data_IF_784302964447
#
_entry.id   IF_784302964447
#
_cell.length_a   1.000
_cell.length_b   1.000
_cell.length_c   1.000
_cell.angle_alpha   90.00
_cell.angle_beta   90.00
_cell.angle_gamma   90.00
#
_symmetry.space_group_name_H-M   'P 1'
#
loop_
_entity.id
_entity.type
_entity.pdbx_description
1 polymer ?
#
# COMPACT_ATOMS: atom_id res chain seq x y z
N UNK A 1 -28.88 -1.97 -19.10
CA UNK A 1 -28.23 -1.41 -20.08
C UNK A 1 -27.21 -0.54 -19.29
N UNK A 2 -27.35 0.20 -17.98
CA UNK A 2 -25.88 0.75 -17.55
C UNK A 2 -25.22 -0.20 -17.05
N UNK A 3 -25.30 -1.15 -16.49
CA UNK A 3 -24.71 -2.41 -16.02
C UNK A 3 -23.79 -2.73 -16.86
N UNK A 4 -24.28 -3.45 -17.94
CA UNK A 4 -23.39 -3.61 -18.89
C UNK A 4 -22.75 -2.95 -19.35
N UNK A 5 -22.54 -1.24 -19.70
CA UNK A 5 -21.49 -0.10 -19.63
C UNK A 5 -20.84 -0.58 -18.78
N UNK A 6 -21.03 -0.63 -17.30
CA UNK A 6 -20.10 -0.68 -16.16
C UNK A 6 -19.30 -1.73 -16.25
N UNK A 7 -19.67 -3.04 -16.18
CA UNK A 7 -19.01 -4.29 -16.49
C UNK A 7 -18.17 -4.19 -17.76
N UNK A 8 -18.51 -3.63 -19.11
CA UNK A 8 -17.94 -3.27 -20.14
C UNK A 8 -16.17 -2.44 -19.90
N UNK A 9 -16.33 -1.27 -19.09
CA UNK A 9 -15.59 -0.45 -18.77
C UNK A 9 -14.70 -1.15 -17.51
N UNK A 10 -14.71 -2.27 -16.47
CA UNK A 10 -14.14 -2.88 -15.67
C UNK A 10 -13.01 -3.61 -16.50
N UNK A 11 -14.06 -4.46 -17.68
CA UNK A 11 -13.03 -5.39 -18.22
C UNK A 11 -12.27 -4.63 -18.83
N UNK A 12 -12.29 -3.64 -19.61
CA UNK A 12 -11.73 -2.91 -20.74
C UNK A 12 -10.13 -1.94 -19.68
N UNK A 13 -10.36 -1.94 -18.52
CA UNK A 13 -9.65 -0.97 -17.52
C UNK A 13 -8.83 -2.59 -17.16
N UNK A 14 -9.13 -3.87 -16.57
CA UNK A 14 -8.89 -4.81 -16.42
C UNK A 14 -7.50 -4.95 -17.40
N UNK A 15 -7.96 -5.09 -18.66
CA UNK A 15 -7.04 -5.19 -19.72
C UNK A 15 -6.00 -4.09 -20.09
N UNK A 16 -6.63 -2.97 -19.72
CA UNK A 16 -5.36 -1.98 -20.06
C UNK A 16 -4.28 -1.70 -18.95
N UNK A 17 -4.63 -1.60 -17.81
CA UNK A 17 -3.90 -1.75 -16.74
C UNK A 17 -3.07 -2.80 -16.38
N UNK A 18 -3.30 -4.09 -16.91
CA UNK A 18 -2.55 -5.28 -16.84
C UNK A 18 -1.34 -5.07 -17.88
N UNK A 19 -1.47 -4.82 -18.91
CA UNK A 19 -0.68 -4.23 -20.29
C UNK A 19 -0.41 -2.95 -20.06
N UNK A 20 -0.69 -2.08 -19.84
CA UNK A 20 0.23 -0.69 -19.68
C UNK A 20 0.71 0.14 -18.47
N UNK A 21 -0.06 -0.94 -17.20
CA UNK A 21 -0.11 -0.11 -15.49
C UNK A 21 -1.52 0.81 -15.43
N UNK A 22 -1.81 1.07 -14.44
CA UNK A 22 -2.51 1.94 -14.01
C UNK A 22 -2.55 2.85 -14.36
N UNK A 23 -1.11 3.75 -13.99
CA UNK A 23 -0.46 5.29 -14.20
C UNK A 23 -0.91 5.92 -15.20
N UNK A 24 -0.15 5.24 -16.60
CA UNK A 24 -0.30 5.14 -18.24
C UNK A 24 -2.01 5.37 -18.46
N UNK A 25 -2.94 4.25 -18.44
CA UNK A 25 -3.94 4.27 -18.66
C UNK A 25 -4.80 5.39 -18.51
N UNK A 26 -5.36 6.22 -19.01
CA UNK A 26 -6.28 7.28 -19.45
C UNK A 26 -7.76 6.84 -18.88
N UNK A 27 -8.39 7.82 -18.40
CA UNK A 27 -10.09 7.62 -17.99
C UNK A 27 -10.59 8.19 -19.73
N UNK A 28 -9.89 8.50 -20.49
CA UNK A 28 -9.97 8.75 -22.10
C UNK A 28 -9.98 8.00 -23.08
N UNK A 29 -8.96 7.04 -22.79
CA UNK A 29 -8.50 5.84 -23.49
C UNK A 29 -9.73 4.52 -23.22
N UNK A 30 -9.81 4.99 -22.18
CA UNK A 30 -10.96 3.54 -21.51
C UNK A 30 -12.05 3.76 -22.03
N UNK A 31 -13.02 5.31 -22.35
CA UNK A 31 -13.78 5.60 -23.15
C UNK A 31 -13.75 5.12 -24.11
N UNK A 32 -12.70 5.96 -25.23
CA UNK A 32 -12.56 5.08 -25.98
C UNK A 32 -12.75 4.02 -26.86
N UNK A 33 -12.37 3.27 -25.97
CA UNK A 33 -12.05 1.64 -26.05
C UNK A 33 -13.29 0.82 -25.74
N UNK A 34 -14.00 1.53 -25.24
CA UNK A 34 -15.57 1.04 -24.85
C UNK A 34 -16.45 1.78 -25.97
N UNK A 35 -15.88 2.46 -26.48
CA UNK A 35 -17.15 3.12 -27.29
C UNK A 35 -17.98 4.27 -26.94
N UNK A 36 -17.96 5.27 -25.84
CA UNK A 36 -18.51 5.69 -24.55
C UNK A 36 -17.73 6.83 -24.15
N UNK A 37 -18.83 7.91 -24.04
CA UNK A 37 -18.12 9.47 -24.03
C UNK A 37 -17.47 9.40 -22.43
N UNK A 38 -16.02 9.82 -22.51
CA UNK A 38 -15.39 10.27 -21.07
C UNK A 38 -16.74 10.90 -20.24
N UNK A 39 -17.81 11.46 -20.25
CA UNK A 39 -18.39 11.87 -19.55
C UNK A 39 -19.27 10.26 -18.81
N UNK A 40 -19.83 9.26 -19.67
CA UNK A 40 -20.30 8.46 -19.20
C UNK A 40 -19.41 7.32 -18.31
N UNK A 41 -18.23 7.13 -19.01
CA UNK A 41 -17.21 6.40 -17.98
C UNK A 41 -17.62 7.60 -16.43
N UNK A 42 -17.20 8.67 -16.01
CA UNK A 42 -17.33 9.40 -15.16
C UNK A 42 -18.55 9.56 -14.79
N UNK A 43 -19.59 9.05 -15.19
CA UNK A 43 -21.07 8.43 -14.77
C UNK A 43 -20.71 7.61 -13.55
N UNK A 44 -20.23 6.40 -14.08
CA UNK A 44 -20.30 4.77 -13.32
C UNK A 44 -19.10 5.18 -12.35
N UNK A 45 -17.99 5.99 -12.59
CA UNK A 45 -16.55 5.76 -11.75
C UNK A 45 -15.96 7.34 -11.86
N UNK A 46 -15.96 8.08 -10.27
CA UNK A 46 -15.38 9.66 -11.03
C UNK A 46 -14.51 9.34 -11.01
N UNK A 47 -13.10 9.14 -10.81
CA UNK A 47 -11.94 8.92 -10.86
C UNK A 47 -11.25 7.07 -11.33
N UNK A 48 -9.86 6.93 -11.37
CA UNK A 48 -9.22 6.45 -12.38
C UNK A 48 -9.17 4.96 -11.08
N UNK A 49 -8.92 5.79 -9.92
CA UNK A 49 -9.31 5.10 -8.48
C UNK A 49 -10.32 4.64 -7.93
N UNK A 50 -11.67 4.86 -8.41
CA UNK A 50 -12.95 3.83 -8.12
C UNK A 50 -12.81 2.86 -9.06
N UNK A 51 -12.59 2.93 -10.06
CA UNK A 51 -12.57 2.22 -11.36
C UNK A 51 -11.16 0.38 -10.59
N UNK A 52 -10.32 1.17 -10.15
CA UNK A 52 -9.56 0.10 -9.54
C UNK A 52 -10.15 -0.37 -7.37
N UNK A 53 -11.07 0.16 -7.21
CA UNK A 53 -11.60 -0.25 -6.16
C UNK A 53 -12.96 -0.82 -6.82
N UNK A 54 -13.51 -0.87 -7.19
CA UNK A 54 -14.74 -1.84 -7.91
C UNK A 54 -13.91 -2.90 -8.81
N UNK A 55 -12.54 -3.06 -9.25
CA UNK A 55 -11.94 -3.76 -9.31
C UNK A 55 -11.84 -5.11 -8.41
N UNK A 56 -11.38 -4.68 -7.00
CA UNK A 56 -10.76 -4.95 -6.66
C UNK A 56 -11.84 -5.42 -5.53
N UNK A 57 -13.12 -5.50 -5.53
CA UNK A 57 -14.33 -5.33 -4.60
C UNK A 57 -14.30 -6.89 -4.63
N UNK A 58 -14.60 -7.69 -5.62
CA UNK A 58 -14.92 -9.22 -5.78
C UNK A 58 -13.61 -9.57 -4.81
N UNK A 59 -12.60 -9.71 -5.19
CA UNK A 59 -11.06 -10.06 -4.76
C UNK A 59 -11.15 -9.90 -3.12
N UNK A 60 -11.85 -8.54 -2.46
CA UNK A 60 -11.87 -8.13 -1.29
C UNK A 60 -12.79 -8.92 -0.55
N UNK A 61 -14.27 -8.81 -0.72
CA UNK A 61 -15.22 -9.65 -0.42
C UNK A 61 -15.02 -11.39 -0.46
N UNK A 62 -14.53 -12.09 -1.77
CA UNK A 62 -13.93 -13.42 -1.24
C UNK A 62 -12.89 -13.87 -0.19
N UNK A 63 -11.82 -12.37 0.37
CA UNK A 63 -10.46 -12.60 1.06
C UNK A 63 -11.47 -12.37 2.32
N UNK A 64 -12.54 -11.35 2.69
CA UNK A 64 -12.91 -11.21 4.15
C UNK A 64 -13.54 -12.83 4.19
N UNK A 65 -14.66 -12.86 3.36
CA UNK A 65 -14.99 -14.21 3.20
C UNK A 65 -14.62 -15.96 3.43
N UNK A 66 -13.30 -15.80 2.97
CA UNK A 66 -12.40 -16.81 3.27
C UNK A 66 -11.86 -17.22 5.02
N UNK A 67 -11.43 -15.71 5.01
CA UNK A 67 -11.05 -15.07 6.91
C UNK A 67 -11.92 -15.31 7.91
N UNK A 68 -13.49 -15.33 7.22
CA UNK A 68 -14.16 -15.37 8.68
C UNK A 68 -14.74 -16.83 8.18
N UNK A 69 -14.88 -18.29 7.31
CA UNK A 69 -14.69 -19.09 7.29
C UNK A 69 -13.83 -20.15 8.06
N UNK A 70 -12.27 -19.43 7.62
CA UNK A 70 -11.25 -20.03 8.52
C UNK A 70 -11.61 -19.58 10.06
N UNK A 71 -12.11 -18.60 10.85
CA UNK A 71 -11.70 -18.17 11.70
C UNK A 71 -13.02 -19.26 12.35
N UNK A 72 -13.90 -19.63 12.23
CA UNK A 72 -15.21 -20.67 12.76
C UNK A 72 -14.46 -22.59 12.39
N UNK A 73 -13.42 -22.57 12.19
CA UNK A 73 -12.93 -23.99 11.40
C UNK A 73 -11.84 -24.34 12.32
N UNK A 74 -12.03 -25.87 12.80
CA UNK A 74 -11.29 -26.96 13.64
C UNK A 74 -9.55 -26.80 13.18
N UNK A 75 -9.73 -26.48 11.78
CA UNK A 75 -8.29 -26.28 11.89
C UNK A 75 -8.27 -24.69 11.26
N UNK A 76 -7.85 -23.63 12.25
CA UNK A 76 -8.01 -22.09 11.76
C UNK A 76 -7.29 -21.70 10.83
N UNK A 77 -5.66 -22.39 11.11
CA UNK A 77 -4.40 -22.40 10.26
C UNK A 77 -4.61 -22.79 8.85
N UNK A 78 -4.97 -24.23 8.61
CA UNK A 78 -4.93 -24.69 7.69
C UNK A 78 -6.39 -24.14 6.80
N UNK A 79 -7.41 -23.90 7.17
CA UNK A 79 -8.18 -22.98 6.24
C UNK A 79 -8.50 -21.67 6.28
N UNK A 80 -7.39 -21.35 6.66
CA UNK A 80 -6.64 -19.46 6.55
C UNK A 80 -5.93 -19.74 5.11
N UNK A 81 -4.69 -20.96 5.13
CA UNK A 81 -3.66 -21.11 4.48
C UNK A 81 -4.69 -21.42 2.95
N UNK A 82 -5.58 -22.45 2.84
CA UNK A 82 -6.22 -22.74 1.54
C UNK A 82 -7.35 -21.92 1.31
N UNK A 83 -8.01 -21.02 2.35
CA UNK A 83 -8.96 -19.83 1.73
C UNK A 83 -8.35 -19.16 1.14
N UNK A 84 -6.82 -18.21 1.81
CA UNK A 84 -6.06 -17.21 1.25
C UNK A 84 -5.76 -17.92 -0.27
N UNK A 85 -5.67 -18.77 -0.18
CA UNK A 85 -4.65 -19.75 -1.76
C UNK A 85 -5.91 -19.44 -3.02
N UNK A 86 -6.59 -19.81 -2.69
CA UNK A 86 -8.01 -20.12 -3.46
C UNK A 86 -8.53 -18.93 -3.88
N UNK A 87 -8.49 -17.48 -2.99
CA UNK A 87 -7.95 -16.28 -3.04
C UNK A 87 -7.33 -15.65 -4.43
N UNK A 88 -6.25 -16.08 -3.96
CA UNK A 88 -5.36 -15.45 -5.12
C UNK A 88 -5.21 -15.94 -6.15
N UNK A 89 -5.15 -17.80 -6.50
CA UNK A 89 -5.62 -18.37 -7.75
C UNK A 89 -6.66 -17.77 -8.86
N UNK A 90 -7.90 -17.43 -7.75
CA UNK A 90 -8.99 -16.60 -8.57
C UNK A 90 -8.66 -15.90 -8.93
N UNK A 91 -8.05 -14.63 -8.04
CA UNK A 91 -7.80 -13.37 -8.97
C UNK A 91 -6.72 -13.03 -9.34
N UNK A 92 -5.58 -13.92 -9.71
CA UNK A 92 -4.32 -13.87 -10.02
C UNK A 92 -4.09 -12.80 -10.99
N UNK A 93 -5.02 -12.26 -11.72
CA UNK A 93 -4.80 -11.21 -13.00
C UNK A 93 -4.64 -9.81 -12.10
N UNK A 94 -5.27 -9.38 -11.21
CA UNK A 94 -5.15 -8.52 -10.12
C UNK A 94 -4.33 -8.61 -9.52
N UNK A 95 -3.29 -9.41 -8.94
CA UNK A 95 -2.16 -9.57 -8.60
C UNK A 95 -1.18 -9.05 -9.46
N UNK A 96 -1.04 -9.72 -10.31
CA UNK A 96 -0.33 -9.81 -11.89
C UNK A 96 -0.22 -7.91 -12.17
N UNK A 97 -1.41 -7.41 -12.10
CA UNK A 97 -1.49 -6.22 -12.64
C UNK A 97 -0.52 -5.12 -11.51
N UNK A 98 -0.94 -5.48 -10.10
CA UNK A 98 -0.86 -5.13 -8.89
C UNK A 98 1.23 -5.37 -8.90
N UNK A 99 1.99 -6.23 -9.31
CA UNK A 99 3.13 -6.59 -9.60
C UNK A 99 3.92 -5.57 -10.15
N UNK A 100 2.94 -5.11 -11.28
CA UNK A 100 3.68 -4.52 -12.49
C UNK A 100 3.42 -2.70 -12.15
N UNK A 101 2.42 -2.29 -11.65
CA UNK A 101 1.92 -0.81 -11.48
C UNK A 101 1.13 -1.11 -10.17
N UNK A 102 1.50 -0.17 -8.99
CA UNK A 102 0.59 0.03 -8.00
C UNK A 102 -0.94 0.27 -7.49
N UNK A 103 -1.32 0.13 -8.46
CA UNK A 103 -2.56 0.44 -8.94
C UNK A 103 -3.48 -0.01 -7.80
N UNK A 104 -3.25 -0.95 -7.11
CA UNK A 104 -4.29 -0.99 -5.66
C UNK A 104 -4.06 0.16 -4.68
N UNK A 105 -2.84 0.15 -4.50
CA UNK A 105 -2.72 1.15 -3.48
C UNK A 105 -2.91 2.55 -3.98
N UNK A 106 -3.31 2.30 -4.83
CA UNK A 106 -3.89 4.51 -5.86
C UNK A 106 -5.43 4.47 -5.36
N UNK A 107 -5.88 3.45 -4.36
CA UNK A 107 -7.39 3.36 -3.70
C UNK A 107 -7.05 3.09 -2.11
N UNK A 108 -6.90 4.60 -1.56
CA UNK A 108 -6.65 4.07 0.12
C UNK A 108 -7.85 3.15 0.90
N UNK A 109 -9.37 2.93 0.46
CA UNK A 109 -10.13 1.94 0.95
C UNK A 109 -9.71 0.31 0.39
N UNK A 110 -9.14 0.47 -0.59
CA UNK A 110 -8.58 -0.86 -1.06
C UNK A 110 -7.88 -1.40 -0.21
N UNK A 111 -6.52 -0.02 0.00
CA UNK A 111 -5.23 -0.80 0.82
C UNK A 111 -5.66 -0.50 2.64
N UNK A 112 -6.60 0.20 3.04
CA UNK A 112 -6.87 -0.29 4.08
C UNK A 112 -7.51 -1.47 4.40
N UNK A 113 -8.59 -2.06 3.74
CA UNK A 113 -8.85 -3.07 3.52
C UNK A 113 -8.18 -4.69 3.38
N UNK A 114 -6.93 -4.30 2.55
CA UNK A 114 -5.93 -5.34 2.11
C UNK A 114 -5.15 -5.33 3.58
N UNK A 115 -4.56 -4.28 3.67
CA UNK A 115 -3.68 -4.02 5.08
C UNK A 115 -4.54 -4.93 6.65
N UNK A 116 -5.77 -5.06 6.66
CA UNK A 116 -6.16 -5.25 8.15
C UNK A 116 -6.66 -6.47 8.19
N UNK A 117 -7.22 -7.00 6.80
CA UNK A 117 -7.77 -8.72 6.50
C UNK A 117 -6.25 -9.22 6.55
N UNK A 118 -5.03 -8.62 5.40
CA UNK A 118 -3.89 -9.42 5.99
C UNK A 118 -3.12 -9.52 7.37
N UNK A 119 -3.17 -8.55 7.68
CA UNK A 119 -3.38 -8.32 9.77
C UNK A 119 -3.83 -9.61 10.28
N UNK A 120 -5.37 -9.97 10.20
CA UNK A 120 -6.05 -10.81 10.43
C UNK A 120 -5.44 -12.26 9.90
N UNK A 121 -5.23 -12.30 8.50
CA UNK A 121 -4.57 -13.53 7.96
C UNK A 121 -3.53 -13.94 8.92
N UNK A 122 -2.32 -12.90 9.23
CA UNK A 122 -1.13 -13.67 9.99
C UNK A 122 -1.54 -13.74 11.20
N UNK A 123 -2.55 -13.29 12.19
CA UNK A 123 -2.82 -13.86 13.50
C UNK A 123 -4.09 -15.12 13.13
N UNK A 124 -4.73 -15.80 12.00
CA UNK A 124 -5.41 -16.97 12.48
C UNK A 124 -4.51 -17.85 11.92
N UNK A 125 -3.24 -17.56 10.71
CA UNK A 125 -2.29 -18.42 10.62
C UNK A 125 -1.21 -18.76 11.30
N UNK A 126 -1.14 -17.59 11.78
CA UNK A 126 0.28 -17.77 13.94
C UNK A 126 -0.74 -18.76 14.75
N UNK A 127 -1.77 -18.47 15.63
CA UNK A 127 -2.48 -18.88 16.53
C UNK A 127 -2.44 -17.43 17.34
N UNK A 128 -3.60 -18.18 18.39
CA UNK A 128 -3.86 -17.10 19.58
C UNK A 128 -2.61 -17.24 20.44
N UNK A 129 -1.53 -18.22 20.73
CA UNK A 129 -0.62 -18.40 22.17
C UNK A 129 0.80 -17.93 20.94
N UNK A 130 0.66 -17.78 19.79
CA UNK A 130 1.93 -17.08 18.65
C UNK A 130 3.04 -16.87 19.39
N UNK A 131 3.96 -17.16 19.45
CA UNK A 131 5.56 -16.84 19.79
C UNK A 131 6.09 -15.78 18.74
N UNK A 132 7.11 -14.78 18.82
CA UNK A 132 7.67 -14.29 17.27
C UNK A 132 8.05 -15.10 16.33
N UNK A 133 8.43 -16.43 16.82
CA UNK A 133 9.04 -16.91 15.47
C UNK A 133 7.71 -17.60 14.77
N UNK A 134 6.79 -17.75 15.33
CA UNK A 134 5.59 -18.48 14.96
C UNK A 134 4.82 -17.55 14.37
N UNK A 135 4.82 -16.05 14.84
CA UNK A 135 4.27 -15.13 13.38
C UNK A 135 5.11 -14.48 12.45
N UNK A 136 6.27 -14.66 12.53
CA UNK A 136 7.56 -14.74 11.02
C UNK A 136 7.02 -15.85 10.26
N UNK A 137 6.98 -17.10 10.72
CA UNK A 137 6.24 -18.68 9.77
C UNK A 137 5.24 -17.95 9.39
N UNK A 138 3.92 -17.41 10.08
CA UNK A 138 2.51 -17.23 9.46
C UNK A 138 2.96 -16.02 8.61
N UNK A 139 3.84 -15.13 8.71
CA UNK A 139 3.91 -13.75 7.75
C UNK A 139 4.88 -14.54 6.73
N UNK A 140 5.63 -15.64 6.61
CA UNK A 140 6.45 -16.19 5.42
C UNK A 140 5.58 -17.41 4.51
N UNK A 141 4.64 -18.26 5.78
CA UNK A 141 3.64 -19.41 4.90
C UNK A 141 2.60 -18.15 3.96
N UNK A 142 2.34 -17.20 4.64
CA UNK A 142 1.07 -16.06 4.13
C UNK A 142 2.08 -15.45 2.40
N UNK A 143 3.48 -14.83 2.37
CA UNK A 143 3.97 -14.76 1.57
C UNK A 143 4.47 -15.46 0.14
N UNK A 144 4.27 -17.15 1.03
CA UNK A 144 4.79 -17.86 -0.28
C UNK A 144 2.94 -18.57 -0.56
N UNK A 145 2.33 -18.18 -0.16
CA UNK A 145 0.61 -17.92 -1.11
C UNK A 145 0.53 -17.27 -2.42
N UNK A 146 1.27 -15.49 -2.07
CA UNK A 146 0.88 -14.51 -3.18
C UNK A 146 1.90 -14.64 -4.14
N UNK A 147 3.30 -14.84 -4.09
CA UNK A 147 4.48 -14.50 -5.04
C UNK A 147 4.52 -15.45 -5.75
N UNK A 148 4.66 -17.00 -5.59
CA UNK A 148 4.46 -17.95 -6.96
C UNK A 148 3.35 -17.50 -7.64
N UNK A 149 2.17 -17.77 -7.34
CA UNK A 149 0.85 -17.02 -7.99
C UNK A 149 0.91 -15.82 -9.40
N UNK A 150 1.92 -15.01 -8.78
CA UNK A 150 2.31 -14.05 -9.65
C UNK A 150 3.17 -14.67 -10.56
N UNK A 151 3.97 -14.85 -10.01
CA UNK A 151 5.64 -15.17 -10.73
C UNK A 151 5.34 -16.19 -11.33
N UNK A 152 4.85 -17.39 -11.49
CA UNK A 152 4.78 -19.30 -12.07
C UNK A 152 3.24 -18.65 -12.63
N UNK A 153 2.75 -18.15 -13.23
CA UNK A 153 1.36 -17.57 -13.97
C UNK A 153 1.22 -18.18 -14.48
N UNK A 154 2.25 -18.82 -15.77
CA UNK A 154 1.72 -19.44 -16.83
C UNK A 154 1.83 -20.79 -16.56
N UNK A 155 2.09 -21.54 -15.75
CA UNK A 155 1.64 -22.52 -14.86
C UNK A 155 0.10 -22.74 -14.50
N UNK A 156 -0.59 -24.21 -14.56
CA UNK A 156 -1.47 -24.57 -13.77
C UNK A 156 -2.15 -24.20 -12.93
N UNK A 157 -3.23 -23.71 -12.53
CA UNK A 157 -3.41 -23.62 -11.10
C UNK A 157 -3.63 -24.80 -9.95
N UNK A 158 -3.77 -25.90 -10.70
CA UNK A 158 -3.89 -26.79 -9.99
C UNK A 158 -2.27 -27.14 -9.72
N UNK A 159 -0.64 -27.44 -10.49
CA UNK A 159 0.18 -27.69 -10.00
C UNK A 159 0.97 -25.98 -9.11
N UNK A 160 0.67 -25.23 -9.21
CA UNK A 160 0.70 -24.29 -8.64
C UNK A 160 0.51 -24.27 -6.80
N UNK A 161 -1.10 -24.82 -7.27
CA UNK A 161 -1.76 -25.14 -4.97
C UNK A 161 -0.73 -25.96 -4.66
N UNK A 162 -0.60 -27.61 -5.45
CA UNK A 162 -0.05 -28.09 -5.25
C UNK A 162 1.50 -28.21 -4.45
N UNK A 163 2.27 -27.25 -5.69
CA UNK A 163 3.35 -27.36 -4.64
C UNK A 163 3.44 -26.09 -4.01
N UNK A 164 2.83 -24.80 -3.69
CA UNK A 164 2.33 -24.18 -2.66
C UNK A 164 2.29 -24.48 -1.17
N UNK A 165 1.59 -25.55 -1.34
CA UNK A 165 1.01 -26.40 0.17
C UNK A 165 1.75 -27.15 0.30
N UNK A 166 2.36 -27.69 -0.36
CA UNK A 166 3.68 -28.46 -0.19
C UNK A 166 5.05 -27.93 0.62
N UNK A 167 5.38 -26.70 0.45
CA UNK A 167 6.15 -25.90 0.89
C UNK A 167 5.62 -24.84 2.34
N UNK A 168 4.30 -24.41 1.82
CA UNK A 168 3.76 -24.24 3.22
C UNK A 168 4.05 -25.29 4.16
N UNK A 169 3.19 -26.97 3.94
CA UNK A 169 3.18 -27.95 5.63
C UNK A 169 4.74 -28.13 5.60
N UNK A 170 5.66 -27.85 4.50
CA UNK A 170 7.01 -27.81 5.17
C UNK A 170 7.62 -26.86 6.01
N UNK A 171 7.28 -26.25 5.98
CA UNK A 171 7.31 -24.89 6.49
C UNK A 171 7.40 -24.97 8.18
N UNK A 172 6.26 -25.49 7.89
CA UNK A 172 5.73 -25.87 10.04
C UNK A 172 5.84 -26.88 10.05
N UNK A 173 6.60 -28.61 9.28
CA UNK A 173 6.62 -29.36 9.83
C UNK A 173 8.57 -29.46 10.67
N UNK A 174 8.95 -28.48 9.74
CA UNK A 174 10.13 -28.49 10.22
C UNK A 174 10.53 -27.88 11.30
N UNK A 175 9.64 -26.65 11.65
CA UNK A 175 9.37 -26.20 13.07
C UNK A 175 9.20 -26.81 13.90
N UNK A 176 8.60 -28.18 14.09
CA UNK A 176 8.04 -29.38 14.78
C UNK A 176 9.72 -30.48 15.48
N UNK A 177 10.80 -30.20 14.93
CA UNK A 177 11.87 -31.38 14.90
C UNK A 177 12.70 -31.08 16.26
N UNK A 178 12.78 -29.87 16.86
CA UNK A 178 13.70 -29.08 18.09
C UNK A 178 12.85 -28.70 19.53
N UNK A 179 11.94 -29.60 19.64
CA UNK A 179 11.44 -29.27 20.95
C UNK A 179 11.73 -29.81 22.32
N UNK A 180 12.44 -30.65 22.21
CA UNK A 180 12.89 -31.49 23.48
C UNK A 180 14.35 -31.41 23.82
N UNK A 181 14.77 -30.30 24.14
CA UNK A 181 16.00 -30.20 25.08
C UNK A 181 16.40 -28.54 25.23
N UNK A 182 16.14 -28.17 26.45
CA UNK A 182 16.52 -27.03 27.03
C UNK A 182 17.89 -27.01 27.68
N UNK A 183 19.01 -27.24 26.52
CA UNK A 183 20.68 -27.53 27.14
C UNK A 183 20.64 -25.59 27.02
N UNK A 184 21.87 -25.43 28.38
CA UNK A 184 22.34 -23.78 28.45
C UNK A 184 23.13 -23.00 27.35
N UNK A 185 22.87 -22.08 27.34
CA UNK A 185 23.45 -21.28 26.18
C UNK A 185 24.96 -21.04 26.38
N UNK A 186 25.91 -21.99 26.24
CA UNK A 186 27.20 -21.65 26.33
C UNK A 186 27.95 -20.49 25.87
N UNK A 187 28.27 -19.93 26.00
CA UNK A 187 28.84 -18.61 25.61
C UNK A 187 30.09 -18.50 24.98
N UNK A 188 29.36 -18.21 23.07
CA UNK A 188 30.40 -18.02 22.08
C UNK A 188 30.80 -16.49 22.51
N UNK A 189 31.92 -15.96 22.69
CA UNK A 189 32.23 -14.83 22.31
C UNK A 189 33.08 -14.45 21.01
N UNK A 190 32.26 -13.52 20.16
CA UNK A 190 32.71 -13.08 18.62
C UNK A 190 33.50 -12.04 19.41
N UNK A 191 34.44 -11.99 18.84
CA UNK A 191 36.25 -11.22 18.74
C UNK A 191 35.84 -9.48 18.36
N UNK A 192 35.28 -8.40 18.35
CA UNK A 192 36.12 -7.40 18.16
C UNK A 192 36.86 -7.21 18.57
N UNK A 193 37.94 -5.92 18.07
CA UNK A 193 39.44 -6.11 18.68
C UNK A 193 39.79 -4.63 18.63
N UNK A 194 40.35 -3.52 19.87
CA UNK A 194 40.92 -2.68 19.99
C UNK A 194 39.91 -1.61 19.53
N UNK A 195 39.54 -0.51 20.52
CA UNK A 195 40.54 0.75 21.37
C UNK A 195 41.35 1.41 20.27
N UNK A 196 40.95 2.68 20.67
CA UNK A 196 41.14 3.41 22.08
C UNK A 196 40.75 4.67 22.36
N UNK A 197 40.16 4.70 23.44
CA UNK A 197 40.75 5.79 24.96
C UNK A 197 40.55 6.96 24.00
N UNK A 198 40.29 8.30 25.24
CA UNK A 198 40.07 7.89 26.36
C UNK A 198 39.37 9.38 27.04
N UNK A 199 39.10 9.68 28.35
CA UNK A 199 38.39 10.52 29.24
C UNK A 199 37.40 11.54 29.39
N UNK A 200 36.74 11.54 30.61
CA UNK A 200 36.31 11.87 30.89
C UNK A 200 36.52 13.05 32.35
N UNK A 201 35.57 13.90 33.56
CA UNK A 201 34.24 14.30 33.22
C UNK A 201 34.18 15.95 33.16
N UNK A 202 33.78 16.96 34.05
CA UNK A 202 32.69 17.18 34.88
C UNK A 202 31.43 18.32 34.74
N UNK A 203 30.43 17.30 35.35
CA UNK A 203 29.73 18.67 36.16
C UNK A 203 28.76 20.28 35.44
N UNK A 204 27.63 20.14 35.41
CA UNK A 204 27.20 22.11 34.59
C UNK A 204 25.71 22.08 34.83
N UNK A 205 25.29 21.25 35.97
CA UNK A 205 23.91 22.54 35.94
C UNK A 205 22.79 22.12 35.82
N UNK A 206 21.61 21.41 35.92
CA UNK A 206 20.37 21.98 36.38
C UNK A 206 19.19 21.77 35.29
N UNK A 207 18.05 21.73 35.29
CA UNK A 207 16.53 22.40 34.92
C UNK A 207 16.39 21.91 33.54
N UNK A 208 15.15 21.18 33.12
CA UNK A 208 14.20 20.87 34.02
C UNK A 208 12.54 20.04 33.75
N UNK A 209 11.72 19.62 34.43
CA UNK A 209 10.69 18.98 34.10
C UNK A 209 9.33 19.68 33.67
N UNK A 210 8.62 18.16 33.43
CA UNK A 210 7.02 18.22 32.80
C UNK A 210 6.37 19.31 31.87
N UNK A 211 5.67 18.81 30.40
CA UNK A 211 4.76 17.70 30.43
C UNK A 211 3.39 18.58 30.67
N UNK A 212 2.39 18.31 29.69
CA UNK A 212 1.25 18.54 29.95
C UNK A 212 0.66 18.49 28.46
N UNK A 213 -0.91 18.13 27.57
CA UNK A 213 -1.63 17.57 27.67
C UNK A 213 -2.43 18.26 27.53
N UNK A 214 -3.44 18.01 26.33
CA UNK A 214 -4.96 18.04 26.16
C UNK A 214 -5.60 19.23 25.68
N UNK A 215 -6.36 19.43 24.59
CA UNK A 215 -8.00 19.71 24.55
C UNK A 215 -8.34 21.43 24.59
N UNK A 216 -8.95 21.93 23.98
CA UNK A 216 -10.53 21.97 23.52
C UNK A 216 -10.82 22.68 22.13
N UNK A 217 -11.63 21.85 21.60
CA UNK A 217 -13.06 22.65 20.86
C UNK A 217 -13.42 24.23 20.68
N UNK A 218 -13.41 24.47 19.35
CA UNK A 218 -14.15 25.93 19.32
C UNK A 218 -14.35 26.22 17.47
N UNK A 219 -15.74 26.48 16.92
CA UNK A 219 -15.68 26.59 15.84
C UNK A 219 -17.14 28.35 16.71
N UNK A 220 -18.01 29.02 16.16
CA UNK A 220 -17.95 29.09 14.11
C UNK A 220 -17.83 30.64 13.99
N UNK A 221 -18.36 30.86 12.66
CA UNK A 221 -18.97 32.06 11.98
C UNK A 221 -19.36 31.85 10.47
N UNK A 222 -20.53 32.58 9.86
CA UNK A 222 -20.81 32.81 9.02
C UNK A 222 -21.03 34.09 8.18
N UNK A 223 -20.75 34.27 7.34
CA UNK A 223 -21.58 35.51 6.77
C UNK A 223 -21.42 35.85 4.72
N UNK A 224 -22.02 36.03 4.33
CA UNK A 224 -22.03 36.22 2.58
C UNK A 224 -22.53 37.78 2.09
N UNK A 225 -22.70 37.29 0.86
CA UNK A 225 -23.29 38.49 -0.05
C UNK A 225 -22.91 38.14 -1.85
N UNK A 226 -24.05 38.21 -2.87
CA UNK A 226 -23.87 37.43 -4.15
C UNK A 226 -23.69 38.85 -4.74
N UNK A 227 -23.92 38.48 -6.05
CA UNK A 227 -23.11 38.51 -6.99
C UNK A 227 -22.87 39.37 -8.53
N UNK A 228 -22.01 39.70 -9.62
CA UNK A 228 -22.15 40.36 -10.49
C UNK A 228 -20.42 39.72 -11.54
N UNK A 229 -21.43 39.98 -12.64
CA UNK A 229 -20.90 40.19 -14.10
C UNK A 229 -19.59 38.95 -14.82
N UNK A 230 -20.01 38.37 -15.92
CA UNK A 230 -19.31 37.75 -16.93
C UNK A 230 -17.75 38.62 -17.42
N UNK A 231 -16.53 38.18 -17.85
CA UNK A 231 -16.15 38.60 -18.88
C UNK A 231 -14.68 38.10 -19.40
N UNK A 232 -15.09 37.43 -20.58
CA UNK A 232 -13.30 37.03 -21.07
C UNK A 232 -12.91 35.49 -20.53
N UNK A 233 -11.76 35.12 -21.57
CA UNK A 233 -10.94 34.10 -21.15
C UNK A 233 -9.56 34.36 -20.97
N UNK A 234 -9.08 34.25 -20.07
CA UNK A 234 -7.36 34.10 -19.97
C UNK A 234 -7.26 32.14 -19.80
N UNK A 235 -5.62 32.56 -20.21
CA UNK A 235 -5.39 30.85 -20.32
C UNK A 235 -5.19 30.19 -18.56
N UNK A 236 -4.36 28.83 -18.69
CA UNK A 236 -4.50 28.01 -17.74
C UNK A 236 -3.04 29.35 -16.92
N UNK A 237 -3.08 29.80 -15.62
CA UNK A 237 -2.40 30.27 -14.37
C UNK A 237 -1.31 29.36 -14.72
N UNK A 238 0.04 29.46 -14.62
CA UNK A 238 1.16 29.19 -14.24
C UNK A 238 1.10 28.48 -13.02
N UNK A 239 1.53 27.07 -12.85
CA UNK A 239 1.81 26.56 -11.32
C UNK A 239 1.85 27.18 -10.26
N UNK A 240 2.70 27.76 -10.22
CA UNK A 240 3.25 28.69 -9.38
C UNK A 240 4.04 30.13 -9.43
N UNK A 241 3.49 31.43 -8.75
CA UNK A 241 3.85 32.59 -8.96
C UNK A 241 5.46 33.16 -9.34
N UNK A 242 6.33 33.80 -9.95
CA UNK A 242 7.40 33.80 -10.29
C UNK A 242 8.15 34.18 -8.74
N UNK A 243 7.56 35.00 -7.93
CA UNK A 243 8.03 35.58 -6.52
C UNK A 243 8.26 34.28 -5.20
N UNK A 244 7.09 32.84 -6.23
CA UNK A 244 7.43 31.50 -4.76
C UNK A 244 8.45 30.71 -5.90
N UNK A 245 8.38 30.70 -7.02
CA UNK A 245 10.01 30.17 -8.00
C UNK A 245 10.86 30.73 -7.53
N UNK A 246 11.48 31.75 -7.31
CA UNK A 246 12.36 32.11 -6.63
C UNK A 246 12.86 32.31 -4.94
N UNK A 247 11.45 32.00 -4.30
CA UNK A 247 11.96 31.57 -2.87
C UNK A 247 11.91 30.22 -3.09
N UNK A 248 11.62 29.31 -3.76
CA UNK A 248 12.32 27.84 -4.14
C UNK A 248 13.48 27.29 -4.41
N UNK A 249 13.69 28.11 -4.94
CA UNK A 249 15.24 28.55 -5.93
C UNK A 249 16.55 28.44 -4.73
N UNK A 250 16.16 29.87 -4.39
CA UNK A 250 16.88 30.17 -2.94
C UNK A 250 17.19 29.59 -1.62
N UNK A 251 15.68 28.39 -1.57
CA UNK A 251 16.05 27.38 -0.74
C UNK A 251 16.62 26.27 -0.80
N UNK A 252 16.57 26.08 -2.40
CA UNK A 252 17.22 24.67 -2.87
C UNK A 252 19.17 25.09 -3.08
N UNK A 253 19.13 26.09 -3.51
CA UNK A 253 20.91 26.85 -3.90
C UNK A 253 21.37 27.14 -2.23
N UNK A 254 20.49 27.53 -0.86
CA UNK A 254 21.01 26.84 0.21
C UNK A 254 21.22 25.45 0.94
N UNK A 255 20.60 24.82 -0.19
CA UNK A 255 21.06 22.79 0.45
C UNK A 255 19.67 22.36 0.91
N UNK A 256 18.78 23.05 1.50
CA UNK A 256 17.25 22.04 1.99
C UNK A 256 16.93 21.05 0.49
N UNK A 257 16.82 20.17 1.23
CA UNK A 257 15.95 18.85 0.24
C UNK A 257 14.94 19.69 -0.65
N UNK A 258 14.45 19.35 -1.55
CA UNK A 258 13.15 19.51 -2.43
C UNK A 258 11.55 18.92 -1.72
N UNK A 259 11.59 18.39 -0.57
CA UNK A 259 10.05 17.85 -0.34
C UNK A 259 10.20 18.92 0.98
N UNK A 260 11.18 19.57 1.72
CA UNK A 260 11.17 20.41 2.99
C UNK A 260 10.81 21.58 2.34
N UNK A 261 11.34 22.13 1.37
CA UNK A 261 10.73 23.75 -0.08
C UNK A 261 9.33 23.38 -0.35
N UNK A 262 8.73 21.79 -0.80
CA UNK A 262 7.26 21.94 -0.83
C UNK A 262 6.51 21.77 0.22
N UNK A 263 7.00 21.69 0.96
CA UNK A 263 6.69 21.98 2.71
C UNK A 263 6.48 23.35 3.48
N UNK A 264 7.91 23.91 2.91
CA UNK A 264 8.07 25.42 3.58
C UNK A 264 6.67 26.47 2.51
N UNK A 265 6.80 26.33 1.27
CA UNK A 265 6.19 26.94 0.34
C UNK A 265 4.44 26.69 0.31
N UNK A 266 4.00 25.65 0.67
CA UNK A 266 2.57 25.14 0.79
C UNK A 266 2.37 24.49 -0.98
N UNK A 267 3.08 23.91 -1.09
CA UNK A 267 3.25 23.71 -2.42
C UNK A 267 3.31 21.71 -2.47
N UNK A 268 2.74 21.04 -3.93
CA UNK A 268 3.06 19.55 -3.95
C UNK A 268 4.77 19.46 -4.05
N UNK A 269 5.48 18.09 -3.66
CA UNK A 269 6.67 18.03 -4.19
C UNK A 269 6.90 18.04 -5.86
N UNK A 270 5.69 17.34 -6.46
CA UNK A 270 6.18 17.74 -7.84
C UNK A 270 5.84 18.87 -8.52
N UNK A 271 5.50 19.99 -8.42
CA UNK A 271 5.60 21.51 -8.77
C UNK A 271 6.93 21.99 -7.98
N UNK A 272 7.57 21.60 -7.03
CA UNK A 272 9.24 21.73 -6.87
C UNK A 272 10.09 21.38 -8.22
N UNK A 273 9.59 19.96 -8.34
CA UNK A 273 10.44 19.38 -9.50
C UNK A 273 10.48 19.84 -10.90
N UNK A 274 9.54 20.43 -11.11
CA UNK A 274 8.94 21.39 -12.28
C UNK A 274 9.91 22.81 -12.39
N UNK A 275 10.42 23.05 -11.47
CA UNK A 275 11.02 24.84 -11.65
C UNK A 275 12.67 24.53 -10.96
N UNK A 276 13.32 24.04 -10.46
CA UNK A 276 14.23 23.66 -10.12
C UNK A 276 15.19 23.18 -11.15
N UNK A 277 16.53 23.20 -11.02
CA UNK A 277 17.14 22.30 -11.92
C UNK A 277 16.90 21.07 -11.57
N UNK A 278 17.17 19.80 -12.47
CA UNK A 278 17.48 18.22 -12.04
C UNK A 278 19.06 17.91 -11.85
N UNK A 279 19.59 17.54 -10.67
CA UNK A 279 20.70 17.30 -10.33
C UNK A 279 21.09 16.14 -10.99
N UNK A 280 22.46 16.50 -11.85
CA UNK A 280 23.22 15.91 -12.51
C UNK A 280 23.88 14.58 -11.15
#
# INVERSE_FOLDING_TARGET
MTDDTRAKILRAALEEFSARGFHETSVRELAERVGVTKTAVLYHFPGKADIVTALAEPMLADFEAALAQAAEASDTRRAAIEGLLEVWLTHRYLLRMNLRDLGLTASEVVFERFRDGMLRANGLVAGPDADFADRVRAAQAIAMLSDPVVLFAEASQAELRAAILDGVDRLFTAAGGEGSGRGEPGASTIRTASAVDDSEPPEGRESGVAAERNSHLGAPAAAGITPAARKSRRGRPPAMKPEVIEAARRLYDAGRAPADIATALGVSRATIYRHLPVAD
#
